data_IF_036998255466
#
_entry.id   IF_036998255466
#
_cell.length_a   1.000
_cell.length_b   1.000
_cell.length_c   1.000
_cell.angle_alpha   90.00
_cell.angle_beta   90.00
_cell.angle_gamma   90.00
#
_symmetry.space_group_name_H-M   'P 1'
#
loop_
_entity.id
_entity.type
_entity.pdbx_description
1 polymer ?
#
# COMPACT_ATOMS: atom_id res chain seq x y z
N UNK A 1 -2.57 -15.78 27.93
CA UNK A 1 -2.74 -16.96 27.06
C UNK A 1 -4.19 -17.57 26.75
N UNK A 2 -4.49 -16.65 25.41
CA UNK A 2 -6.06 -17.52 24.85
C UNK A 2 -6.14 -17.64 23.59
N UNK A 3 -5.10 -17.99 23.25
CA UNK A 3 -4.16 -18.89 22.18
C UNK A 3 -4.46 -20.49 22.10
N UNK A 4 -4.86 -20.95 23.28
CA UNK A 4 -5.00 -22.02 23.04
C UNK A 4 -7.05 -22.09 23.04
N UNK A 5 -7.81 -20.92 23.05
CA UNK A 5 -9.04 -21.35 23.10
C UNK A 5 -9.37 -21.07 21.67
N UNK A 6 -10.19 -22.16 21.04
CA UNK A 6 -11.17 -21.70 19.31
C UNK A 6 -12.18 -20.07 19.66
N UNK A 7 -11.23 -19.25 19.77
CA UNK A 7 -12.25 -17.89 20.02
C UNK A 7 -11.58 -16.86 18.48
N UNK A 8 -12.11 -16.83 17.55
CA UNK A 8 -12.46 -15.87 16.84
C UNK A 8 -13.35 -14.80 17.35
N UNK A 9 -12.29 -13.05 16.82
CA UNK A 9 -13.04 -11.91 17.06
C UNK A 9 -14.21 -12.18 16.07
N UNK A 10 -15.33 -12.03 16.49
CA UNK A 10 -16.85 -12.25 15.60
C UNK A 10 -17.46 -10.54 15.20
N UNK A 11 -16.86 -9.44 15.76
CA UNK A 11 -16.66 -7.86 15.46
C UNK A 11 -15.95 -7.57 16.56
N UNK A 12 -15.70 -6.08 16.12
CA UNK A 12 -14.89 -5.23 16.76
C UNK A 12 -15.88 -4.11 17.20
N UNK A 13 -16.31 -4.07 18.37
CA UNK A 13 -16.98 -2.45 18.66
C UNK A 13 -16.41 -1.96 19.46
N UNK A 14 -15.62 -0.79 18.85
CA UNK A 14 -14.56 0.34 19.11
C UNK A 14 -15.33 1.86 18.83
N UNK A 15 -15.68 2.68 19.33
CA UNK A 15 -15.80 3.91 19.96
C UNK A 15 -15.14 4.42 20.65
N UNK A 16 -13.75 4.37 20.28
CA UNK A 16 -12.78 4.81 21.61
C UNK A 16 -13.00 6.65 21.69
N UNK A 17 -13.84 7.16 22.75
CA UNK A 17 -13.70 8.51 22.74
C UNK A 17 -12.30 8.64 24.03
N UNK A 18 -11.63 9.47 22.90
CA UNK A 18 -10.51 9.80 23.49
C UNK A 18 -10.43 11.30 24.05
N UNK A 19 -10.28 11.89 25.31
CA UNK A 19 -10.34 12.92 25.74
C UNK A 19 -8.97 13.78 26.47
N UNK A 20 -9.05 15.40 26.28
CA UNK A 20 -7.54 15.66 26.73
C UNK A 20 -7.46 16.02 28.06
N UNK A 21 -7.47 15.88 29.07
CA UNK A 21 -7.63 16.10 30.69
C UNK A 21 -6.76 17.51 30.53
N UNK A 22 -7.52 18.41 31.21
CA UNK A 22 -7.36 19.99 31.55
C UNK A 22 -7.23 20.34 32.98
N UNK A 23 -6.33 21.34 33.39
CA UNK A 23 -6.39 21.67 34.80
C UNK A 23 -7.99 22.66 34.89
N UNK A 24 -8.95 22.11 35.63
CA UNK A 24 -9.87 22.94 36.16
C UNK A 24 -9.59 24.41 36.51
N UNK A 25 -8.67 25.03 37.16
CA UNK A 25 -8.11 26.56 36.79
C UNK A 25 -7.56 26.79 35.95
N UNK A 26 -7.56 26.50 34.75
CA UNK A 26 -7.35 27.22 33.26
C UNK A 26 -8.28 27.17 32.07
N UNK A 27 -9.75 27.15 32.57
CA UNK A 27 -10.58 27.56 31.04
C UNK A 27 -10.31 28.29 30.02
N UNK A 28 -9.08 29.03 30.04
CA UNK A 28 -8.26 30.02 29.00
C UNK A 28 -7.81 28.58 27.94
N UNK A 29 -7.42 27.30 28.59
CA UNK A 29 -6.71 26.82 27.88
C UNK A 29 -7.77 25.51 27.49
N UNK A 30 -8.67 25.01 27.47
CA UNK A 30 -9.93 24.38 27.26
C UNK A 30 -10.49 25.64 25.92
N UNK A 31 -10.75 26.88 26.15
CA UNK A 31 -11.34 27.36 25.21
C UNK A 31 -10.61 26.92 23.79
N UNK A 32 -9.27 27.51 24.04
CA UNK A 32 -8.25 27.88 23.22
C UNK A 32 -8.04 25.73 21.96
N UNK A 33 -8.09 25.08 23.45
CA UNK A 33 -7.94 24.13 22.23
C UNK A 33 -9.24 23.42 22.10
N UNK A 34 -10.66 23.88 22.29
CA UNK A 34 -11.73 23.38 21.97
C UNK A 34 -11.84 24.21 19.99
N UNK A 35 -11.24 25.47 20.20
CA UNK A 35 -11.35 26.34 19.14
C UNK A 35 -10.35 25.93 18.06
N UNK A 36 -9.12 25.27 18.50
CA UNK A 36 -7.96 24.61 17.42
C UNK A 36 -8.76 23.22 17.16
N UNK A 37 -9.24 22.46 17.88
CA UNK A 37 -9.78 21.35 17.20
C UNK A 37 -11.13 21.56 15.90
N UNK A 38 -12.22 22.33 16.76
CA UNK A 38 -13.50 22.65 15.28
C UNK A 38 -12.29 23.97 14.67
N UNK A 39 -11.58 24.31 14.41
CA UNK A 39 -10.54 24.20 12.97
C UNK A 39 -10.00 23.38 12.38
N UNK A 40 -9.43 22.71 12.78
CA UNK A 40 -8.85 21.61 12.25
C UNK A 40 -9.96 20.58 11.51
N UNK A 41 -11.39 20.71 12.54
CA UNK A 41 -12.31 19.28 11.88
C UNK A 41 -12.83 20.30 10.54
N UNK A 42 -13.35 21.47 10.43
CA UNK A 42 -14.16 22.59 9.37
C UNK A 42 -13.06 22.28 8.44
N UNK A 43 -11.23 22.39 8.41
CA UNK A 43 -10.73 22.38 7.91
C UNK A 43 -10.33 21.18 7.04
N UNK A 44 -10.31 19.68 7.76
CA UNK A 44 -10.15 18.56 7.19
C UNK A 44 -11.55 17.70 8.21
N UNK A 45 -12.52 17.32 7.26
CA UNK A 45 -13.82 16.94 8.14
C UNK A 45 -13.42 15.01 8.13
N UNK A 46 -12.26 14.72 7.31
CA UNK A 46 -11.62 13.73 7.44
C UNK A 46 -10.38 13.13 8.73
N UNK A 47 -9.87 14.29 9.47
CA UNK A 47 -8.70 14.53 10.17
C UNK A 47 -8.30 13.25 10.91
N UNK A 48 -10.08 13.04 11.86
CA UNK A 48 -9.98 12.25 12.66
C UNK A 48 -9.74 10.79 11.90
N UNK A 49 -10.46 10.39 11.17
CA UNK A 49 -10.39 9.04 10.31
C UNK A 49 -8.59 8.80 9.94
N UNK A 50 -8.24 9.72 9.38
CA UNK A 50 -6.74 10.28 8.58
C UNK A 50 -5.58 9.73 9.69
N UNK A 51 -6.27 10.08 10.70
CA UNK A 51 -5.08 10.02 11.94
C UNK A 51 -5.26 8.69 12.51
N UNK A 52 -6.46 8.09 12.92
CA UNK A 52 -6.69 6.70 13.01
C UNK A 52 -5.84 5.76 12.16
N UNK A 53 -6.31 6.18 10.90
CA UNK A 53 -5.34 5.76 9.41
C UNK A 53 -4.21 4.92 9.24
N UNK A 54 -3.58 6.42 9.97
CA UNK A 54 -2.11 6.48 9.77
C UNK A 54 -1.60 5.97 10.84
N UNK A 55 -1.83 6.01 12.24
CA UNK A 55 -1.31 5.32 13.56
C UNK A 55 -1.68 4.44 14.03
N UNK A 56 -3.12 4.41 13.87
CA UNK A 56 -3.86 3.09 14.68
C UNK A 56 -4.06 1.78 13.63
N UNK A 57 -3.85 1.62 12.43
CA UNK A 57 -3.45 0.66 11.79
C UNK A 57 -2.21 0.29 11.76
N UNK A 58 -0.99 1.04 11.80
CA UNK A 58 0.05 0.95 11.95
C UNK A 58 1.00 -0.33 13.10
N UNK A 59 -0.46 -0.37 14.28
CA UNK A 59 -0.30 -1.10 15.41
C UNK A 59 -1.38 -2.25 15.90
N UNK A 60 -1.87 -2.46 14.48
CA UNK A 60 -2.43 -3.88 14.76
C UNK A 60 -2.31 -5.09 13.80
N UNK A 61 -1.09 -5.76 14.81
CA UNK A 61 -0.28 -7.00 14.32
C UNK A 61 -1.72 -7.76 13.97
N UNK A 62 -1.99 -7.55 12.39
CA UNK A 62 -3.02 -8.29 11.56
C UNK A 62 -2.33 -9.80 12.14
N UNK A 63 -3.13 -10.79 13.01
CA UNK A 63 -3.22 -11.94 12.66
C UNK A 63 -4.17 -12.34 11.64
N UNK A 64 -3.72 -13.62 10.88
CA UNK A 64 -4.11 -14.35 9.69
C UNK A 64 -5.23 -14.76 10.62
N UNK A 65 -6.42 -15.14 9.68
CA UNK A 65 -7.82 -15.56 10.29
C UNK A 65 -7.40 -17.05 9.98
N UNK A 66 -8.12 -18.06 10.63
CA UNK A 66 -7.92 -19.13 10.59
C UNK A 66 -7.60 -20.26 9.03
N UNK A 67 -8.92 -19.48 7.91
CA UNK A 67 -8.79 -19.76 6.70
C UNK A 67 -7.54 -19.37 6.05
N UNK A 68 -6.94 -18.05 6.06
CA UNK A 68 -6.14 -17.64 5.43
C UNK A 68 -4.76 -18.54 6.28
N UNK A 69 -4.72 -19.02 7.11
CA UNK A 69 -3.67 -19.59 7.65
C UNK A 69 -3.66 -20.44 7.21
N UNK A 70 -4.90 -21.48 7.29
CA UNK A 70 -4.79 -22.54 6.35
C UNK A 70 -4.31 -22.82 4.74
N UNK A 71 -4.77 -21.90 4.06
CA UNK A 71 -4.32 -21.34 2.92
C UNK A 71 -2.74 -21.37 2.80
N UNK A 72 -2.00 -20.41 3.04
CA UNK A 72 -0.97 -20.31 3.50
C UNK A 72 -0.12 -21.07 3.59
N UNK A 73 -0.63 -22.03 4.48
CA UNK A 73 0.34 -23.95 4.81
C UNK A 73 -0.07 -24.29 3.69
N UNK A 74 -1.04 -24.68 3.11
CA UNK A 74 -1.06 -25.35 2.15
C UNK A 74 -0.47 -24.60 0.79
N UNK A 75 -0.55 -23.57 0.41
CA UNK A 75 -0.26 -23.20 -0.63
C UNK A 75 1.34 -22.66 -1.04
N UNK A 76 2.26 -22.27 0.79
CA UNK A 76 3.61 -22.37 0.26
C UNK A 76 3.76 -21.07 0.07
N UNK A 77 4.98 -20.54 -0.41
CA UNK A 77 5.83 -18.97 -1.15
C UNK A 77 4.43 -18.30 -1.84
N UNK A 78 4.37 -16.93 -1.63
CA UNK A 78 3.34 -16.04 -2.57
C UNK A 78 4.26 -15.95 -3.87
N UNK A 79 3.62 -16.59 -4.64
CA UNK A 79 4.68 -15.92 -5.78
C UNK A 79 4.07 -14.43 -6.14
N UNK A 80 5.47 -13.55 -6.24
CA UNK A 80 5.10 -12.22 -6.67
C UNK A 80 5.50 -11.99 -7.99
N UNK A 81 4.73 -11.68 -9.24
CA UNK A 81 5.77 -11.14 -10.90
C UNK A 81 6.01 -9.90 -10.44
N UNK A 82 7.11 -9.59 -11.13
CA UNK A 82 7.93 -8.09 -11.34
C UNK A 82 7.92 -7.32 -12.79
N UNK A 83 8.15 -6.43 -13.36
CA UNK A 83 8.83 -5.98 -14.33
C UNK A 83 10.68 -6.36 -13.97
N UNK A 84 11.61 -6.69 -14.92
CA UNK A 84 12.79 -6.85 -14.90
C UNK A 84 13.57 -4.98 -14.84
N UNK A 85 13.11 -4.32 -15.78
CA UNK A 85 13.45 -3.00 -16.10
C UNK A 85 11.85 -2.32 -15.47
N UNK A 86 11.85 -1.59 -14.42
CA UNK A 86 10.63 -0.75 -13.91
C UNK A 86 11.24 -0.04 -13.13
N UNK A 87 12.13 1.42 -13.53
CA UNK A 87 13.02 2.44 -13.00
C UNK A 87 12.72 3.06 -11.11
N UNK A 88 12.92 2.21 -10.48
CA UNK A 88 13.10 2.80 -9.28
C UNK A 88 11.96 1.55 -8.20
N UNK A 89 11.24 1.24 -8.90
CA UNK A 89 10.30 0.02 -8.68
C UNK A 89 10.70 -1.17 -8.35
N UNK A 90 11.46 -2.26 -9.10
CA UNK A 90 12.20 -3.25 -9.38
C UNK A 90 13.37 -3.28 -10.70
N UNK A 91 14.51 -3.46 -10.60
CA UNK A 91 15.20 -3.14 -11.89
C UNK A 91 16.58 -4.43 -11.56
N UNK A 92 16.49 -5.61 -12.24
CA UNK A 92 17.51 -6.44 -11.90
C UNK A 92 18.75 -5.70 -13.02
N UNK A 93 19.86 -5.93 -12.33
CA UNK A 93 21.36 -5.72 -12.58
C UNK A 93 21.51 -6.92 -13.35
N UNK A 94 21.57 -6.56 -14.88
CA UNK A 94 22.15 -7.85 -16.07
C UNK A 94 23.41 -8.21 -15.62
N UNK A 95 24.43 -7.63 -14.82
CA UNK A 95 25.89 -8.33 -14.86
C UNK A 95 25.53 -9.76 -13.49
N UNK A 96 25.07 -8.89 -12.39
CA UNK A 96 24.99 -9.70 -11.11
C UNK A 96 23.89 -10.73 -11.26
N UNK A 97 22.58 -9.95 -12.04
CA UNK A 97 21.23 -11.04 -11.36
C UNK A 97 20.65 -10.38 -10.74
N UNK A 98 20.84 -9.30 -9.60
CA UNK A 98 20.64 -8.73 -8.29
C UNK A 98 18.98 -7.71 -8.14
N UNK A 99 18.36 -8.58 -7.92
CA UNK A 99 17.47 -7.30 -7.52
C UNK A 99 17.49 -6.36 -6.66
N UNK A 100 16.74 -5.00 -7.12
CA UNK A 100 16.90 -3.72 -6.42
C UNK A 100 15.37 -2.91 -6.88
N UNK A 101 15.21 -1.80 -5.86
CA UNK A 101 14.22 -1.21 -6.14
C UNK A 101 12.63 -1.03 -5.27
N UNK A 102 11.68 -0.73 -4.83
CA UNK A 102 10.96 -0.36 -3.62
C UNK A 102 10.46 -2.22 -3.58
N UNK A 103 10.11 -2.61 -4.68
CA UNK A 103 10.14 -4.75 -4.72
C UNK A 103 10.80 -4.93 -3.70
N UNK A 104 12.03 -5.07 -3.28
CA UNK A 104 12.67 -5.61 -1.84
C UNK A 104 11.90 -4.77 -0.31
N UNK A 105 12.08 -3.87 -0.46
CA UNK A 105 11.63 -3.12 0.68
C UNK A 105 10.74 -3.55 0.97
N UNK A 106 9.62 -3.62 0.08
CA UNK A 106 7.88 -4.07 -0.05
C UNK A 106 7.89 -5.79 0.50
N UNK A 107 8.71 -6.22 0.26
CA UNK A 107 8.88 -7.80 0.94
C UNK A 107 8.99 -8.03 1.88
N UNK A 108 10.54 -7.27 1.77
CA UNK A 108 11.29 -7.09 3.51
C UNK A 108 10.42 -7.27 4.47
N UNK A 109 9.34 -6.54 4.40
CA UNK A 109 8.33 -5.59 5.36
C UNK A 109 7.34 -6.37 5.62
N UNK A 110 6.64 -6.71 4.37
CA UNK A 110 5.78 -8.24 3.95
C UNK A 110 5.94 -9.25 4.38
N UNK A 111 7.53 -9.70 4.47
CA UNK A 111 7.29 -11.10 4.54
C UNK A 111 7.33 -11.21 6.81
N UNK A 112 7.72 -9.88 7.40
CA UNK A 112 7.75 -9.51 8.43
C UNK A 112 6.86 -8.82 9.66
N UNK A 113 5.50 -9.02 8.81
CA UNK A 113 4.42 -7.38 9.21
C UNK A 113 3.35 -8.99 10.11
N UNK A 114 3.25 -10.17 10.30
CA UNK A 114 2.80 -10.51 11.14
C UNK A 114 3.27 -11.12 12.65
N UNK A 115 2.42 -10.78 13.52
CA UNK A 115 3.44 -11.52 14.85
C UNK A 115 3.02 -13.02 14.83
N UNK A 116 3.73 -13.54 15.10
CA UNK A 116 4.18 -14.58 15.15
C UNK A 116 4.62 -16.21 13.54
N UNK A 117 4.17 -15.33 12.52
CA UNK A 117 4.03 -15.69 11.48
C UNK A 117 4.85 -15.40 10.59
N UNK A 118 5.46 -16.43 9.47
CA UNK A 118 6.35 -15.34 8.86
C UNK A 118 5.88 -15.11 7.05
N UNK A 119 5.51 -14.97 5.96
CA UNK A 119 5.07 -14.73 5.06
C UNK A 119 6.60 -15.12 4.15
N UNK A 120 6.42 -16.33 3.48
CA UNK A 120 7.20 -16.83 2.51
C UNK A 120 6.81 -16.17 1.20
N UNK A 121 8.25 -15.54 0.42
CA UNK A 121 7.78 -14.76 -1.01
C UNK A 121 8.93 -15.34 -1.90
N UNK A 122 8.33 -15.82 -3.44
CA UNK A 122 9.48 -16.13 -4.49
C UNK A 122 8.85 -14.91 -6.00
N UNK A 123 10.03 -14.40 -6.00
CA UNK A 123 10.09 -13.83 -6.69
C UNK A 123 10.41 -13.60 -8.14
N UNK A 124 9.13 -13.52 -9.55
CA UNK A 124 9.65 -13.97 -10.35
C UNK A 124 9.71 -12.98 -11.70
N UNK A 125 10.48 -12.31 -12.34
CA UNK A 125 11.08 -11.51 -12.86
C UNK A 125 10.52 -11.60 -14.51
N UNK A 126 9.90 -10.62 -15.01
CA UNK A 126 9.22 -10.59 -16.06
C UNK A 126 9.68 -9.61 -16.95
N UNK A 127 9.49 -10.36 -18.81
CA UNK A 127 9.92 -8.78 -19.51
C UNK A 127 8.54 -7.52 -19.84
N UNK A 128 7.85 -8.15 -19.89
CA UNK A 128 6.56 -7.03 -20.03
C UNK A 128 5.69 -7.47 -19.28
N UNK A 129 4.52 -5.81 -19.64
CA UNK A 129 3.16 -5.91 -18.93
C UNK A 129 2.29 -7.54 -19.23
N UNK A 130 2.26 -7.17 -20.46
CA UNK A 130 1.37 -8.81 -20.99
C UNK A 130 2.14 -9.94 -20.41
N UNK A 131 2.88 -10.15 -20.20
CA UNK A 131 3.15 -11.64 -19.79
C UNK A 131 3.47 -11.23 -18.21
N UNK A 132 3.34 -10.61 -17.11
CA UNK A 132 2.68 -10.48 -15.71
C UNK A 132 1.31 -10.82 -15.95
N UNK A 133 0.45 -10.44 -16.46
CA UNK A 133 -0.68 -10.41 -16.82
C UNK A 133 -1.61 -11.85 -16.93
N UNK A 134 -0.07 -12.32 -18.19
CA UNK A 134 -0.74 -13.70 -18.34
C UNK A 134 -0.09 -14.63 -17.48
N UNK A 135 0.20 -14.34 -16.77
CA UNK A 135 1.11 -15.26 -15.77
C UNK A 135 0.47 -15.24 -14.53
N UNK A 136 -0.29 -14.25 -13.77
CA UNK A 136 -1.52 -14.23 -12.74
C UNK A 136 -2.56 -14.61 -13.69
N UNK A 137 -3.08 -14.71 -14.37
CA UNK A 137 -4.30 -15.25 -15.43
C UNK A 137 -3.94 -16.94 -15.24
N UNK A 138 -2.92 -17.62 -15.38
CA UNK A 138 -2.38 -18.33 -16.14
C UNK A 138 -2.07 -19.36 -14.43
N UNK A 139 -2.22 -18.23 -13.21
CA UNK A 139 -1.73 -18.86 -11.77
C UNK A 139 -0.05 -19.38 -11.61
N UNK A 140 0.45 -18.71 -12.57
CA UNK A 140 2.11 -18.98 -12.26
C UNK A 140 1.89 -18.44 -11.30
N UNK A 141 1.99 -16.88 -11.28
CA UNK A 141 1.79 -15.69 -9.93
C UNK A 141 0.72 -15.22 -9.26
N UNK A 142 0.97 -15.11 -7.41
CA UNK A 142 -0.29 -14.98 -6.85
C UNK A 142 -0.76 -13.61 -7.24
N UNK A 143 0.43 -12.64 -6.90
CA UNK A 143 0.33 -11.25 -7.07
C UNK A 143 1.28 -10.54 -8.00
N UNK A 144 1.09 -9.36 -8.61
CA UNK A 144 1.96 -8.10 -9.70
C UNK A 144 2.30 -7.13 -8.45
N UNK A 145 3.41 -7.05 -8.42
CA UNK A 145 4.13 -5.66 -7.94
C UNK A 145 5.16 -4.86 -9.41
N UNK A 146 4.49 -3.80 -9.71
CA UNK A 146 2.98 -2.91 -9.28
C UNK A 146 2.35 -3.00 -10.02
N UNK A 147 1.12 -2.04 -9.92
CA UNK A 147 -0.15 -1.95 -10.69
C UNK A 147 -0.60 -0.35 -10.08
N UNK A 148 -0.96 0.03 -11.47
CA UNK A 148 -1.57 1.61 -10.89
C UNK A 148 -3.24 1.36 -10.88
N UNK A 149 -3.80 2.39 -9.89
CA UNK A 149 -4.96 2.04 -9.25
C UNK A 149 -6.17 2.63 -10.61
N UNK A 150 -6.15 1.95 -11.50
CA UNK A 150 -7.21 1.73 -12.39
C UNK A 150 -8.11 0.97 -12.54
N UNK A 151 -9.59 1.46 -11.95
CA UNK A 151 -10.69 0.46 -11.71
C UNK A 151 -10.85 -0.12 -13.24
N UNK A 152 -11.12 0.14 -13.89
CA UNK A 152 -11.55 0.27 -15.51
C UNK A 152 -10.63 -0.78 -15.84
N UNK A 153 -9.13 -0.89 -16.03
CA UNK A 153 -8.09 -1.92 -16.15
C UNK A 153 -8.54 -3.08 -14.89
N UNK A 154 -8.65 -3.27 -13.94
CA UNK A 154 -9.11 -3.89 -12.66
C UNK A 154 -10.16 -4.82 -13.22
N UNK A 155 -11.65 -4.22 -13.62
CA UNK A 155 -12.90 -4.75 -14.18
C UNK A 155 -12.09 -5.84 -15.36
N UNK A 156 -11.48 -4.86 -16.15
CA UNK A 156 -11.75 -5.27 -17.20
C UNK A 156 -10.85 -6.86 -17.48
N UNK A 157 -9.85 -6.80 -16.84
CA UNK A 157 -8.79 -8.02 -16.70
C UNK A 157 -9.02 -9.03 -15.54
N UNK A 158 -10.10 -8.87 -14.86
CA UNK A 158 -10.80 -9.76 -13.37
C UNK A 158 -10.12 -9.51 -12.26
N UNK A 159 -8.99 -8.45 -11.92
CA UNK A 159 -8.10 -8.55 -10.78
C UNK A 159 -8.86 -7.52 -9.71
N UNK A 160 -8.52 -7.99 -8.57
CA UNK A 160 -8.52 -7.35 -7.37
C UNK A 160 -7.20 -6.37 -7.05
N UNK A 161 -7.29 -5.00 -6.54
CA UNK A 161 -6.37 -4.04 -6.09
C UNK A 161 -6.07 -3.85 -4.24
N UNK A 162 -5.04 -3.88 -4.50
CA UNK A 162 -4.45 -3.31 -3.25
C UNK A 162 -4.65 -2.47 -2.84
N UNK A 163 -4.43 -1.62 -1.12
CA UNK A 163 -4.33 -0.70 -1.35
C UNK A 163 -3.41 -0.38 -1.57
N UNK A 164 -3.05 1.39 -1.60
CA UNK A 164 -1.99 1.56 -2.08
C UNK A 164 -0.89 1.73 -2.04
N UNK A 165 0.27 1.43 -1.79
CA UNK A 165 1.55 1.11 -1.46
C UNK A 165 2.25 2.22 -1.54
N UNK A 166 1.94 3.02 -2.79
CA UNK A 166 3.31 4.30 -3.30
C UNK A 166 2.38 5.27 -3.70
N UNK A 167 2.05 6.40 -3.88
CA UNK A 167 1.91 7.55 -4.23
C UNK A 167 3.22 8.26 -5.42
N UNK A 168 2.98 8.27 -6.97
CA UNK A 168 3.92 8.56 -7.71
C UNK A 168 3.18 10.11 -7.64
N UNK A 169 3.70 11.53 -7.55
CA UNK A 169 3.63 12.70 -8.37
C UNK A 169 3.89 12.43 -10.13
N UNK A 170 3.38 12.64 -10.72
CA UNK A 170 3.79 12.86 -12.23
C UNK A 170 4.30 14.41 -12.41
N UNK A 171 5.49 13.80 -12.84
CA UNK A 171 6.10 15.05 -13.42
C UNK A 171 6.75 15.02 -14.59
N UNK A 172 6.80 16.29 -15.50
CA UNK A 172 7.67 16.18 -16.66
C UNK A 172 9.28 16.54 -16.26
N UNK A 173 10.01 15.97 -17.11
CA UNK A 173 11.40 16.10 -17.19
C UNK A 173 11.28 16.76 -18.37
N UNK A 174 12.34 18.06 -18.34
CA UNK A 174 12.24 18.67 -19.38
C UNK A 174 14.06 19.15 -19.34
N UNK A 175 14.77 19.09 -20.45
CA UNK A 175 16.24 19.66 -20.85
C UNK A 175 16.25 21.04 -20.50
N UNK A 176 14.93 21.66 -20.87
CA UNK A 176 14.92 23.67 -20.54
C UNK A 176 14.89 23.61 -18.97
N UNK A 177 15.69 24.68 -18.83
CA UNK A 177 15.70 25.42 -17.59
C UNK A 177 14.41 25.74 -16.54
N UNK A 178 13.19 26.18 -17.46
CA UNK A 178 12.01 26.31 -17.08
C UNK A 178 11.07 25.65 -18.00
N UNK A 179 9.92 24.93 -17.58
CA UNK A 179 8.97 24.47 -17.93
C UNK A 179 7.77 25.57 -18.00
N UNK A 180 7.30 25.61 -18.91
CA UNK A 180 5.75 26.56 -19.11
C UNK A 180 4.42 25.79 -19.99
N UNK A 181 3.91 25.35 -18.76
CA UNK A 181 2.89 24.45 -18.96
C UNK A 181 1.86 24.82 -19.89
N UNK A 182 1.39 26.30 -20.04
CA UNK A 182 0.84 26.85 -20.27
C UNK A 182 1.11 27.12 -22.21
N UNK A 183 1.79 26.84 -22.49
CA UNK A 183 1.93 26.27 -23.84
C UNK A 183 2.08 25.48 -24.79
N UNK A 184 1.92 25.42 -25.46
CA UNK A 184 2.08 23.91 -26.78
C UNK A 184 3.41 23.37 -26.45
N UNK A 185 3.29 22.19 -25.78
CA UNK A 185 4.23 21.48 -25.88
C UNK A 185 4.28 20.25 -26.43
N UNK A 186 5.25 19.78 -27.00
CA UNK A 186 5.36 18.21 -27.20
C UNK A 186 5.64 17.22 -26.21
N UNK A 187 4.75 16.19 -25.84
CA UNK A 187 5.51 15.85 -24.73
C UNK A 187 5.57 13.94 -25.15
N UNK A 188 6.53 13.29 -24.36
CA UNK A 188 6.92 11.89 -24.90
C UNK A 188 6.24 11.33 -23.59
N UNK A 189 5.32 10.48 -23.95
CA UNK A 189 4.69 9.53 -22.93
C UNK A 189 4.95 7.97 -23.41
N UNK A 190 4.55 7.28 -22.30
CA UNK A 190 4.46 5.91 -22.68
C UNK A 190 3.59 5.92 -23.12
N UNK A 191 3.48 4.44 -23.84
CA UNK A 191 2.01 3.96 -24.96
C UNK A 191 1.61 3.20 -24.01
N UNK A 192 1.38 2.68 -22.91
CA UNK A 192 0.95 1.98 -21.79
C UNK A 192 0.35 2.94 -20.71
N UNK A 193 0.43 4.10 -20.34
CA UNK A 193 -0.13 5.11 -19.54
C UNK A 193 -1.04 6.20 -20.45
N UNK A 194 -1.53 5.76 -21.56
CA UNK A 194 -2.92 6.23 -21.92
C UNK A 194 -4.15 5.81 -22.03
N UNK A 195 -4.16 4.23 -20.86
CA UNK A 195 -5.32 3.42 -21.03
C UNK A 195 -5.71 3.54 -19.94
#
# INVERSE_FOLDING_TARGET
RWEESDISPLTSIGETEIYFAINPERPDIKEALDSAMRRIKDDNPFYTDDLYRRYLSAQSSSFLSKEESEWIGQHGAIRIGYLNQDGGISSVDPSTGKLTGVITDYVDLAENCLQGQTLEFELNGYETRSELLQALQDRKIDLIFHANQNPYFAETNGFALSDTLLTINMAAITAKDSFDENKENTVAVEIDDLH
#
